data_IF_260019910159
#
_entry.id   IF_260019910159
#
_cell.length_a   1.000
_cell.length_b   1.000
_cell.length_c   1.000
_cell.angle_alpha   90.00
_cell.angle_beta   90.00
_cell.angle_gamma   90.00
#
_symmetry.space_group_name_H-M   'P 1'
#
loop_
_entity.id
_entity.type
_entity.pdbx_description
1 polymer ?
#
# COMPACT_ATOMS: atom_id res chain seq x y z
N UNK A 1 17.47 10.44 14.48
CA UNK A 1 16.30 10.60 15.10
C UNK A 1 15.26 10.97 13.74
N UNK A 2 15.50 10.43 12.60
CA UNK A 2 14.67 10.90 11.47
C UNK A 2 13.37 9.94 11.75
N UNK A 3 12.54 9.99 12.35
CA UNK A 3 10.89 9.60 12.77
C UNK A 3 9.97 9.93 11.80
N UNK A 4 8.97 9.36 10.65
CA UNK A 4 8.20 10.12 10.08
C UNK A 4 6.93 9.67 9.88
N UNK A 5 5.56 10.26 10.47
CA UNK A 5 4.50 9.41 10.31
C UNK A 5 3.10 10.07 9.50
N UNK A 6 3.18 9.93 8.90
CA UNK A 6 1.93 10.34 7.42
C UNK A 6 0.80 9.41 8.00
N UNK A 7 -0.39 10.33 7.68
CA UNK A 7 -1.72 9.55 8.38
C UNK A 7 -2.79 10.17 7.59
N UNK A 8 -3.98 10.00 7.50
CA UNK A 8 -5.21 10.30 7.26
C UNK A 8 -6.22 9.30 7.45
N UNK A 9 -7.71 9.80 7.20
CA UNK A 9 -9.13 8.84 7.20
C UNK A 9 -8.27 8.00 6.84
N UNK A 10 -8.64 6.70 7.88
CA UNK A 10 -8.56 5.08 7.15
C UNK A 10 -6.95 4.41 6.61
N UNK A 11 -6.03 5.42 7.14
CA UNK A 11 -4.29 5.02 6.39
C UNK A 11 -3.43 5.50 7.15
N UNK A 12 -1.78 4.80 7.31
CA UNK A 12 -1.25 5.44 8.34
C UNK A 12 0.33 4.76 7.59
N UNK A 13 1.08 5.73 7.47
CA UNK A 13 2.56 4.65 6.95
C UNK A 13 3.43 6.22 7.35
N UNK A 14 4.87 5.14 7.92
CA UNK A 14 5.52 5.67 9.07
C UNK A 14 6.67 4.98 8.70
N UNK A 15 8.40 5.71 8.74
CA UNK A 15 9.31 5.42 8.79
C UNK A 15 10.05 5.68 9.68
N UNK A 16 11.09 4.98 10.14
CA UNK A 16 12.05 5.31 11.18
C UNK A 16 13.24 4.53 11.02
N UNK A 17 14.34 5.55 10.65
CA UNK A 17 15.56 5.34 9.67
C UNK A 17 16.59 4.82 11.05
N UNK A 18 16.28 5.07 12.28
CA UNK A 18 16.74 4.52 13.70
C UNK A 18 15.82 2.93 14.17
N UNK A 19 15.33 2.28 13.51
CA UNK A 19 14.50 1.39 14.07
C UNK A 19 15.85 0.41 13.51
N UNK A 20 15.96 -0.63 14.36
CA UNK A 20 17.36 -1.62 14.32
C UNK A 20 16.42 -2.73 13.03
N UNK A 21 15.48 -3.33 12.88
CA UNK A 21 14.82 -4.31 11.82
C UNK A 21 13.49 -3.98 11.32
N UNK A 22 12.48 -2.90 11.88
CA UNK A 22 10.99 -2.63 10.90
C UNK A 22 11.08 -1.05 11.05
N UNK A 23 11.56 -1.10 9.90
CA UNK A 23 11.77 0.68 9.79
C UNK A 23 10.29 0.99 9.42
N UNK A 24 9.66 0.65 8.69
CA UNK A 24 8.13 0.54 7.46
C UNK A 24 7.33 0.40 8.73
N UNK A 25 5.93 1.25 8.82
CA UNK A 25 5.09 1.14 9.33
C UNK A 25 3.59 1.22 8.45
N UNK A 26 2.24 0.29 8.02
CA UNK A 26 1.70 0.79 7.03
C UNK A 26 -0.10 0.04 8.36
N UNK A 27 -0.86 0.76 8.20
CA UNK A 27 -2.15 0.34 8.71
C UNK A 27 -3.08 0.89 8.32
N UNK A 28 -4.41 1.36 8.88
CA UNK A 28 -5.55 1.89 8.92
C UNK A 28 -5.97 2.38 10.05
N UNK A 29 -7.16 3.08 10.71
CA UNK A 29 -7.76 3.66 11.89
C UNK A 29 -7.62 2.58 13.00
N UNK A 30 -8.02 0.98 12.05
CA UNK A 30 -7.66 0.56 13.37
C UNK A 30 -7.03 -1.01 13.56
N UNK A 31 -5.73 -0.58 12.89
CA UNK A 31 -4.93 -1.77 13.35
C UNK A 31 -3.73 -0.76 11.93
N UNK A 32 -2.42 -1.67 12.61
CA UNK A 32 -1.07 -1.03 12.06
C UNK A 32 -0.03 -2.22 12.30
N UNK A 33 0.24 -2.81 11.09
CA UNK A 33 1.93 -3.56 10.81
C UNK A 33 3.34 -2.81 10.85
N UNK A 34 3.98 -3.32 11.20
CA UNK A 34 5.69 -3.04 10.90
C UNK A 34 6.30 -3.88 10.12
N UNK A 35 6.87 -2.97 9.03
CA UNK A 35 7.49 -3.54 7.95
C UNK A 35 8.57 -3.23 8.02
N UNK A 36 10.23 -4.51 7.62
CA UNK A 36 10.78 -4.19 7.76
C UNK A 36 11.37 -2.99 6.24
N UNK A 37 12.35 -2.70 6.23
CA UNK A 37 13.02 -2.12 5.19
C UNK A 37 12.62 -2.50 3.33
N UNK A 38 12.83 -3.39 3.58
CA UNK A 38 12.95 -4.52 2.50
C UNK A 38 11.09 -4.29 1.96
N UNK A 39 10.56 -4.83 2.55
CA UNK A 39 8.55 -4.97 2.76
C UNK A 39 8.19 -3.93 2.12
N UNK A 40 8.69 -2.79 3.13
CA UNK A 40 8.53 -1.10 2.85
C UNK A 40 8.32 -0.56 1.30
N UNK A 41 9.84 -1.08 1.20
CA UNK A 41 10.25 -1.15 -0.08
C UNK A 41 9.79 -1.24 -1.32
N UNK A 42 9.60 -2.61 -1.05
CA UNK A 42 8.65 -3.33 -2.54
C UNK A 42 6.99 -3.07 -2.01
N UNK A 43 6.38 -2.64 -0.98
CA UNK A 43 5.49 -2.01 -0.87
C UNK A 43 4.66 -0.98 -1.38
N UNK A 44 5.86 0.20 -1.56
CA UNK A 44 5.78 1.29 -2.13
C UNK A 44 6.03 1.43 -3.78
N UNK A 45 6.73 0.39 -3.80
CA UNK A 45 6.95 0.11 -5.77
C UNK A 45 5.47 -0.84 -6.40
N UNK A 46 5.45 -1.48 -5.89
CA UNK A 46 4.06 -2.16 -6.07
C UNK A 46 2.84 -1.86 -5.69
N UNK A 47 2.68 -0.65 -4.97
CA UNK A 47 1.18 0.34 -4.55
C UNK A 47 1.27 1.23 -6.18
N UNK A 48 2.15 1.68 -6.41
CA UNK A 48 1.85 2.58 -7.07
C UNK A 48 2.04 1.59 -8.49
N UNK A 49 2.86 0.59 -8.69
CA UNK A 49 2.51 0.05 -9.71
C UNK A 49 0.68 -0.31 -10.34
N UNK A 50 0.37 -1.05 -8.98
CA UNK A 50 -1.26 -1.06 -8.98
C UNK A 50 -1.73 0.13 -9.67
N UNK A 51 -1.91 1.13 -9.17
CA UNK A 51 -2.46 2.25 -9.06
C UNK A 51 -2.46 2.65 -10.50
N UNK A 52 -1.04 2.36 -10.98
CA UNK A 52 -0.88 2.66 -12.68
C UNK A 52 -1.60 1.73 -13.43
N UNK A 53 -1.74 0.44 -12.97
CA UNK A 53 -2.71 -0.29 -13.68
C UNK A 53 -3.93 -0.56 -13.82
N UNK A 54 -4.25 -0.15 -13.02
CA UNK A 54 -5.66 0.06 -12.25
C UNK A 54 -6.51 1.35 -13.50
N UNK A 55 -5.40 2.32 -13.56
CA UNK A 55 -5.80 3.81 -14.32
C UNK A 55 -5.62 3.72 -15.39
N UNK A 56 -4.75 3.00 -15.89
CA UNK A 56 -4.91 2.18 -17.60
C UNK A 56 -6.10 1.29 -17.88
N UNK A 57 -6.31 0.24 -17.37
CA UNK A 57 -7.40 -0.49 -17.41
C UNK A 57 -8.68 0.26 -17.50
N UNK A 58 -8.96 1.17 -16.35
CA UNK A 58 -10.15 2.05 -16.68
C UNK A 58 -10.20 2.92 -18.10
N UNK A 59 -9.14 3.19 -19.01
CA UNK A 59 -9.25 3.78 -20.17
C UNK A 59 -10.08 3.10 -21.21
N UNK A 60 -9.99 1.42 -20.84
CA UNK A 60 -10.67 0.61 -21.84
C UNK A 60 -11.72 0.03 -21.18
N UNK A 61 -12.04 -0.24 -20.54
CA UNK A 61 -13.31 -0.77 -20.05
C UNK A 61 -14.59 -0.06 -20.05
N UNK A 62 -15.75 -0.31 -19.37
CA UNK A 62 -16.89 0.12 -19.44
C UNK A 62 -16.81 0.66 -17.90
N UNK A 63 -17.33 1.61 -17.45
CA UNK A 63 -17.38 2.54 -15.75
C UNK A 63 -18.10 1.10 -15.09
N UNK A 64 -18.64 0.14 -15.56
CA UNK A 64 -19.64 -0.61 -14.79
C UNK A 64 -18.76 -2.06 -14.34
N UNK A 65 -17.78 -1.88 -14.79
CA UNK A 65 -16.65 -3.68 -15.16
C UNK A 65 -15.61 -3.43 -13.76
N UNK A 66 -16.20 -4.53 -12.66
CA UNK A 66 -14.77 -5.04 -11.78
C UNK A 66 -13.73 -5.42 -12.12
N UNK A 67 -12.32 -4.63 -11.61
CA UNK A 67 -11.24 -5.31 -11.99
C UNK A 67 -10.66 -5.96 -10.55
N UNK A 68 -10.27 -7.03 -10.87
CA UNK A 68 -9.23 -7.74 -10.00
C UNK A 68 -7.77 -7.57 -10.12
N UNK A 69 -6.74 -6.84 -9.76
CA UNK A 69 -5.19 -7.01 -10.20
C UNK A 69 -4.67 -7.79 -8.78
N UNK A 70 -3.76 -8.46 -9.22
CA UNK A 70 -2.76 -8.80 -8.27
C UNK A 70 -1.38 -8.43 -8.67
N UNK A 71 -0.69 -7.48 -7.66
CA UNK A 71 1.27 -8.10 -7.80
C UNK A 71 1.65 -8.50 -6.50
N UNK A 72 3.01 -8.89 -6.95
CA UNK A 72 3.52 -9.82 -5.74
C UNK A 72 5.36 -9.60 -5.45
N UNK A 73 5.87 -9.85 -4.93
CA UNK A 73 7.04 -10.00 -4.55
C UNK A 73 7.32 -11.44 -3.80
N UNK A 74 8.51 -11.78 -3.67
CA UNK A 74 8.90 -12.43 -2.42
C UNK A 74 8.96 -11.95 -0.92
N UNK A 75 8.27 -11.09 -1.04
CA UNK A 75 8.16 -10.68 0.24
C UNK A 75 6.63 -10.20 0.64
N UNK A 76 5.72 -9.76 0.07
CA UNK A 76 4.53 -9.27 0.00
C UNK A 76 3.50 -9.45 -1.16
N UNK A 77 2.44 -9.63 -1.32
CA UNK A 77 1.55 -9.89 -2.27
C UNK A 77 0.54 -8.68 -2.11
N UNK A 78 0.13 -7.90 -3.18
CA UNK A 78 -1.30 -6.89 -3.04
C UNK A 78 -2.40 -7.31 -4.08
N UNK A 79 -3.31 -6.90 -3.48
CA UNK A 79 -4.32 -7.24 -4.49
C UNK A 79 -5.05 -5.75 -4.56
N UNK A 80 -5.86 -5.48 -5.82
CA UNK A 80 -6.70 -4.16 -5.72
C UNK A 80 -7.82 -4.69 -6.64
N UNK A 81 -9.09 -4.23 -5.93
CA UNK A 81 -10.52 -5.10 -6.31
C UNK A 81 -11.31 -3.98 -6.21
N UNK A 82 -12.28 -3.46 -7.09
CA UNK A 82 -13.07 -2.56 -7.64
C UNK A 82 -13.56 -2.10 -8.64
N UNK A 83 -13.12 -0.73 -8.71
CA UNK A 83 -13.54 -0.04 -9.92
C UNK A 83 -11.72 0.91 -10.12
N UNK A 84 -11.79 1.71 -11.20
CA UNK A 84 -10.08 2.04 -11.34
C UNK A 84 -10.19 3.10 -10.68
N UNK A 85 -11.57 4.22 -10.39
CA UNK A 85 -11.77 4.95 -9.76
C UNK A 85 -11.70 5.22 -7.87
N UNK A 86 -12.21 3.66 -7.84
CA UNK A 86 -12.56 3.56 -6.28
C UNK A 86 -12.26 2.04 -6.28
N UNK A 87 -11.37 1.77 -5.54
CA UNK A 87 -10.79 0.32 -5.05
C UNK A 87 -10.49 -0.38 -4.10
N UNK A 88 -10.24 -1.02 -3.33
CA UNK A 88 -9.90 -1.58 -1.94
C UNK A 88 -8.30 -2.14 -2.44
N UNK A 89 -7.81 -2.14 -1.40
CA UNK A 89 -6.41 -2.63 -1.64
C UNK A 89 -6.12 -3.19 -0.41
N UNK A 90 -5.92 -4.53 -0.59
CA UNK A 90 -5.07 -5.88 0.28
C UNK A 90 -3.72 -6.03 0.27
N UNK A 91 -3.04 -6.63 1.32
CA UNK A 91 -1.66 -6.55 1.52
C UNK A 91 -1.29 -7.91 2.82
N UNK A 92 -0.88 -8.76 1.92
CA UNK A 92 -0.67 -9.66 3.15
C UNK A 92 1.46 -9.88 2.95
N UNK A 93 1.65 -9.97 3.85
CA UNK A 93 2.98 -10.15 4.23
C UNK A 93 3.43 -11.76 3.95
N UNK A 94 4.13 -12.18 3.35
CA UNK A 94 4.77 -13.54 3.13
C UNK A 94 5.76 -13.89 4.06
N UNK A 95 6.71 -13.14 4.44
CA UNK A 95 7.55 -12.84 5.06
C UNK A 95 7.71 -12.88 6.67
N UNK A 96 8.49 -13.48 7.58
CA UNK A 96 8.56 -13.29 9.39
C UNK A 96 7.28 -13.60 9.68
N UNK A 97 6.61 -13.04 10.63
CA UNK A 97 5.26 -13.01 11.62
C UNK A 97 4.23 -13.38 10.32
N UNK A 98 3.93 -13.11 9.05
CA UNK A 98 3.09 -13.14 8.18
C UNK A 98 2.01 -11.58 8.75
N UNK A 99 1.33 -11.21 8.10
CA UNK A 99 -0.08 -10.35 8.41
C UNK A 99 -0.51 -9.93 7.30
N UNK A 100 -2.10 -9.70 7.62
CA UNK A 100 -3.50 -9.24 6.61
C UNK A 100 -3.42 -7.89 6.79
N UNK A 101 -3.48 -7.23 5.93
CA UNK A 101 -4.04 -5.76 5.67
C UNK A 101 -4.81 -5.37 4.82
N UNK A 102 -6.32 -4.59 5.16
CA UNK A 102 -6.92 -3.89 4.22
C UNK A 102 -7.53 -2.66 4.03
N UNK A 103 -7.26 -1.81 3.12
CA UNK A 103 -7.52 -0.40 3.30
C UNK A 103 -9.11 -0.12 2.29
N UNK A 104 -9.81 0.68 2.75
CA UNK A 104 -11.34 0.89 2.25
C UNK A 104 -10.38 1.83 0.72
N UNK A 105 -11.50 1.63 -0.11
CA UNK A 105 -11.63 2.40 -1.45
C UNK A 105 -11.20 4.16 -1.45
N UNK A 106 -11.45 4.18 -0.40
CA UNK A 106 -11.81 5.92 0.37
C UNK A 106 -10.23 6.26 0.68
N UNK A 107 -9.46 5.49 1.71
CA UNK A 107 -7.92 5.34 2.30
C UNK A 107 -7.24 5.18 1.05
N UNK A 108 -7.59 4.66 0.06
CA UNK A 108 -6.34 4.24 -1.17
C UNK A 108 -5.79 5.20 -1.94
N UNK A 109 -6.39 6.40 -2.27
CA UNK A 109 -6.28 7.56 -3.21
C UNK A 109 -4.98 8.09 -2.31
N UNK A 110 -4.85 8.56 -1.11
CA UNK A 110 -4.53 9.40 -0.08
C UNK A 110 -2.87 8.32 0.12
N UNK A 111 -3.17 7.26 0.44
CA UNK A 111 -2.05 6.33 0.67
C UNK A 111 -0.84 6.73 -0.67
N UNK A 112 -1.58 6.18 -1.80
CA UNK A 112 -0.83 6.02 -3.14
C UNK A 112 -0.04 7.38 -2.92
N UNK A 113 -0.68 8.49 -2.96
CA UNK A 113 0.02 9.44 -2.69
C UNK A 113 1.29 9.97 -1.61
N UNK A 114 1.08 9.18 -0.42
CA UNK A 114 1.74 8.94 0.72
C UNK A 114 3.22 8.24 0.29
N UNK A 115 2.80 6.88 -0.50
CA UNK A 115 3.92 6.00 -0.78
C UNK A 115 4.78 6.79 -1.93
N UNK A 116 4.21 7.58 -3.06
CA UNK A 116 5.00 8.37 -3.90
C UNK A 116 6.09 9.19 -3.32
N UNK A 117 5.49 9.99 -1.75
CA UNK A 117 6.41 10.87 -1.19
C UNK A 117 7.29 10.07 -0.25
N UNK A 118 7.61 8.70 -0.19
CA UNK A 118 8.34 8.59 1.35
C UNK A 118 9.46 8.05 0.94
N UNK A 119 10.11 8.51 -0.47
CA UNK A 119 11.57 7.74 -1.62
C UNK A 119 11.61 9.09 -1.92
N UNK A 120 11.06 10.27 -1.46
CA UNK A 120 11.94 11.80 -1.92
C UNK A 120 12.78 12.58 -1.05
N UNK A 121 13.61 11.57 -0.41
CA UNK A 121 15.09 12.15 0.21
C UNK A 121 16.21 11.90 0.10
#
# INVERSE_FOLDING_TARGET
>A
MVRQLKQGTGWRLGWDADAPQFKGLVGSDDWAIELTEAELDDFCRLVVQLDQMMGQMGQELMEEERIGLEVESDRIWLEAEGFPQAYQLRLIVLTGRGAEGTWSEQAVPPLVQAVQMLKVF
#
